data_IF_397576010598
#
_entry.id   IF_397576010598
#
_cell.length_a   1.000
_cell.length_b   1.000
_cell.length_c   1.000
_cell.angle_alpha   90.00
_cell.angle_beta   90.00
_cell.angle_gamma   90.00
#
_symmetry.space_group_name_H-M   'P 1'
#
loop_
_entity.id
_entity.type
_entity.pdbx_description
1 polymer ?
#
# COMPACT_ATOMS: atom_id res chain seq x y z
N UNK A 1 -5.50 -68.16 25.71
CA UNK A 1 -5.06 -67.04 24.37
C UNK A 1 -5.88 -65.99 24.64
N UNK A 2 -4.80 -64.98 24.44
CA UNK A 2 -4.55 -63.74 24.71
C UNK A 2 -3.92 -63.18 23.52
N UNK A 3 -5.02 -62.40 22.20
CA UNK A 3 -5.10 -61.90 21.04
C UNK A 3 -3.74 -60.57 21.12
N UNK A 4 -3.42 -59.93 20.49
CA UNK A 4 -2.24 -59.00 20.67
C UNK A 4 -3.49 -57.90 20.38
N UNK A 5 -3.63 -56.84 21.63
CA UNK A 5 -3.88 -55.63 20.17
C UNK A 5 -3.00 -54.58 19.71
N UNK A 6 -3.30 -54.72 18.48
CA UNK A 6 -2.54 -53.64 17.48
C UNK A 6 -2.84 -52.02 17.60
N UNK A 7 -1.90 -51.85 18.29
CA UNK A 7 -2.14 -50.02 19.08
C UNK A 7 -1.57 -49.60 17.15
N UNK A 8 -2.42 -49.09 16.50
CA UNK A 8 -2.29 -48.20 15.01
C UNK A 8 -1.77 -46.98 15.78
N UNK A 9 -0.67 -46.63 15.60
CA UNK A 9 0.10 -45.35 15.89
C UNK A 9 -0.41 -44.68 14.54
N UNK A 10 -1.31 -43.92 14.64
CA UNK A 10 -1.48 -43.17 13.28
C UNK A 10 0.05 -41.79 13.54
N UNK A 11 0.58 -42.00 12.98
CA UNK A 11 1.75 -41.34 12.82
C UNK A 11 1.21 -40.11 12.11
N UNK A 12 0.67 -38.76 12.79
CA UNK A 12 0.49 -37.31 12.40
C UNK A 12 1.22 -36.96 12.15
N UNK A 13 2.27 -37.00 11.00
CA UNK A 13 3.30 -36.07 10.30
C UNK A 13 2.64 -34.52 10.38
N UNK A 14 3.79 -34.16 11.75
CA UNK A 14 3.67 -32.64 11.73
C UNK A 14 3.85 -32.16 10.14
N UNK A 15 3.01 -31.75 9.05
CA UNK A 15 3.00 -31.11 8.28
C UNK A 15 3.80 -29.79 8.54
N UNK A 16 4.89 -29.14 8.48
CA UNK A 16 5.56 -28.16 8.61
C UNK A 16 4.61 -27.31 8.04
N UNK A 17 4.56 -26.34 8.80
CA UNK A 17 3.63 -25.62 8.31
C UNK A 17 4.22 -24.28 7.11
N UNK A 18 3.71 -24.54 5.30
CA UNK A 18 3.85 -24.05 4.44
C UNK A 18 4.78 -22.36 4.99
N UNK A 19 5.65 -22.03 5.22
CA UNK A 19 5.75 -20.27 5.50
C UNK A 19 6.28 -19.38 4.02
N UNK A 20 5.45 -18.79 3.59
CA UNK A 20 6.13 -17.96 2.08
C UNK A 20 6.30 -16.43 3.39
N UNK A 21 7.44 -15.47 2.62
CA UNK A 21 7.64 -14.21 2.86
C UNK A 21 7.56 -12.99 2.04
N UNK A 22 6.80 -12.28 2.62
CA UNK A 22 5.98 -10.98 1.81
C UNK A 22 7.56 -9.91 2.27
N UNK A 23 7.69 -9.55 0.74
CA UNK A 23 8.02 -7.95 1.00
C UNK A 23 7.85 -7.16 1.04
N UNK A 24 7.09 -5.66 1.44
CA UNK A 24 6.22 -4.55 1.28
C UNK A 24 6.63 -3.40 1.58
N UNK A 25 5.86 -2.63 0.73
CA UNK A 25 6.14 -0.74 1.10
C UNK A 25 5.15 -0.60 2.30
N UNK A 26 5.03 0.19 3.18
CA UNK A 26 4.54 0.56 4.47
C UNK A 26 3.24 1.00 3.78
N UNK A 27 2.78 2.00 2.62
CA UNK A 27 1.43 2.09 2.47
C UNK A 27 0.38 0.57 1.88
N UNK A 28 0.81 -0.89 2.34
CA UNK A 28 0.29 -1.99 2.42
C UNK A 28 0.15 -2.72 3.83
N UNK A 29 0.46 -1.73 4.81
CA UNK A 29 1.07 -2.06 5.97
C UNK A 29 -0.52 -2.86 6.54
N UNK A 30 -1.98 -1.71 6.48
CA UNK A 30 -3.20 -2.14 7.29
C UNK A 30 -3.75 -3.20 6.35
N UNK A 31 -3.42 -3.12 4.79
CA UNK A 31 -3.85 -4.24 4.34
C UNK A 31 -3.48 -5.54 4.76
N UNK A 32 -2.08 -5.54 4.80
CA UNK A 32 -1.62 -7.04 4.91
C UNK A 32 -1.82 -7.38 6.19
N UNK A 33 -1.85 -6.81 7.16
CA UNK A 33 -2.05 -6.72 8.77
C UNK A 33 -3.65 -7.81 8.92
N UNK A 34 -4.32 -7.28 8.45
CA UNK A 34 -5.48 -7.92 8.07
C UNK A 34 -6.19 -9.11 7.24
N UNK A 35 -5.32 -8.80 5.64
CA UNK A 35 -5.86 -9.91 5.08
C UNK A 35 -4.84 -11.28 5.63
N UNK A 36 -3.48 -11.34 5.72
CA UNK A 36 -3.07 -12.49 6.30
C UNK A 36 -3.63 -13.10 6.83
N UNK A 37 -3.94 -13.00 8.55
CA UNK A 37 -4.89 -13.93 9.64
C UNK A 37 -5.98 -14.59 8.57
N UNK A 38 -6.71 -13.73 7.68
CA UNK A 38 -7.97 -14.36 6.60
C UNK A 38 -7.05 -15.72 6.01
N UNK A 39 -6.21 -15.44 4.98
CA UNK A 39 -5.39 -16.24 4.46
C UNK A 39 -4.76 -17.64 5.52
N UNK A 40 -3.93 -17.39 6.19
CA UNK A 40 -3.81 -18.06 7.19
C UNK A 40 -4.47 -19.22 7.71
N UNK A 41 -5.82 -18.46 7.93
CA UNK A 41 -6.91 -19.30 8.46
C UNK A 41 -7.40 -20.15 7.67
N UNK A 42 -7.88 -19.87 6.39
CA UNK A 42 -8.23 -20.33 5.00
C UNK A 42 -7.17 -21.57 4.36
N UNK A 43 -5.99 -21.74 4.92
CA UNK A 43 -4.71 -22.13 3.80
C UNK A 43 -4.20 -22.81 4.72
N UNK A 44 -4.11 -22.50 6.24
CA UNK A 44 -2.98 -23.21 6.40
C UNK A 44 -1.83 -23.12 6.77
N UNK A 45 -1.61 -21.77 5.78
CA UNK A 45 -0.19 -21.56 5.49
C UNK A 45 0.35 -20.32 6.54
N UNK A 46 1.74 -20.31 6.45
CA UNK A 46 2.07 -18.91 7.34
C UNK A 46 2.45 -17.67 6.47
N UNK A 47 2.37 -16.53 6.71
CA UNK A 47 2.95 -15.64 6.21
C UNK A 47 3.78 -14.74 7.28
N UNK A 48 4.97 -14.64 6.95
CA UNK A 48 5.53 -13.46 7.52
C UNK A 48 5.86 -12.23 6.40
N UNK A 49 5.49 -11.11 7.03
CA UNK A 49 5.60 -9.66 6.53
C UNK A 49 6.74 -8.90 7.07
N UNK A 50 7.77 -8.65 5.84
CA UNK A 50 9.08 -7.58 5.79
C UNK A 50 8.45 -6.01 5.10
N UNK A 51 8.51 -5.10 6.46
CA UNK A 51 8.19 -3.93 5.37
C UNK A 51 9.46 -2.80 5.66
N UNK A 52 9.45 -1.81 4.66
CA UNK A 52 11.01 -1.40 4.47
C UNK A 52 10.53 0.19 3.48
N UNK A 53 11.03 0.79 3.35
CA UNK A 53 10.81 1.70 2.20
C UNK A 53 11.00 0.75 0.97
N UNK A 54 10.18 1.03 -0.32
CA UNK A 54 10.79 0.54 -1.27
C UNK A 54 11.61 0.43 -2.09
N UNK A 55 12.46 1.62 -1.68
CA UNK A 55 13.85 1.69 -2.39
C UNK A 55 14.82 1.08 -1.64
N UNK A 56 14.65 0.55 -0.46
CA UNK A 56 15.45 -0.44 0.23
C UNK A 56 15.50 -1.63 -0.08
N UNK A 57 14.29 -1.73 -0.23
CA UNK A 57 13.59 -3.18 -0.81
C UNK A 57 13.75 -3.55 -2.28
N UNK A 58 13.66 -2.25 -2.98
CA UNK A 58 14.39 -2.91 -4.10
C UNK A 58 16.00 -2.88 -4.11
N UNK A 59 16.86 -2.29 -3.44
CA UNK A 59 18.55 -2.77 -3.66
C UNK A 59 18.53 -4.29 -2.75
N UNK A 60 17.54 -4.41 -1.63
CA UNK A 60 17.92 -5.71 -0.78
C UNK A 60 17.32 -6.87 -2.10
N UNK A 61 16.58 -6.76 -2.94
CA UNK A 61 16.11 -7.97 -3.49
C UNK A 61 17.40 -7.80 -4.85
N UNK A 62 17.61 -7.01 -5.16
CA UNK A 62 18.47 -7.18 -6.54
C UNK A 62 19.73 -7.44 -5.83
N UNK A 63 20.23 -7.35 -4.24
CA UNK A 63 21.79 -7.75 -3.86
C UNK A 63 21.09 -9.00 -3.19
N UNK A 64 19.80 -10.03 -3.79
CA UNK A 64 19.74 -11.37 -2.86
C UNK A 64 18.87 -11.99 -2.40
N UNK A 65 18.18 -9.99 -1.56
CA UNK A 65 17.61 -11.13 -0.55
C UNK A 65 16.41 -12.24 -0.88
N UNK A 66 16.37 -13.01 0.12
CA UNK A 66 15.19 -14.36 0.36
C UNK A 66 13.90 -13.62 0.30
N UNK A 67 12.65 -13.98 -0.61
CA UNK A 67 11.40 -13.63 -0.54
C UNK A 67 10.73 -14.55 -1.54
N UNK A 68 9.60 -14.74 -1.29
CA UNK A 68 8.48 -15.65 -2.34
C UNK A 68 7.42 -14.43 -2.51
N UNK A 69 7.10 -13.19 -2.11
CA UNK A 69 6.36 -12.59 -2.67
C UNK A 69 7.14 -11.15 -2.89
N UNK A 70 6.73 -9.89 -3.47
CA UNK A 70 7.06 -8.76 -3.26
C UNK A 70 5.56 -8.05 -3.18
N UNK A 71 5.13 -7.21 -2.85
CA UNK A 71 3.84 -6.74 -3.30
C UNK A 71 4.42 -4.73 -2.65
N UNK A 72 4.60 -4.22 -3.98
CA UNK A 72 5.20 -3.04 -4.41
C UNK A 72 4.55 -2.26 -5.43
N UNK A 73 4.68 -0.91 -5.44
CA UNK A 73 4.09 -0.40 -6.86
C UNK A 73 4.27 -0.65 -8.02
N UNK A 74 3.69 -0.80 -9.27
CA UNK A 74 3.53 -1.30 -10.31
C UNK A 74 4.98 -1.43 -10.94
N UNK A 75 5.77 -0.05 -11.09
CA UNK A 75 6.69 0.19 -11.97
C UNK A 75 7.92 -0.21 -11.36
N UNK A 76 8.18 -0.88 -9.88
CA UNK A 76 9.25 -1.40 -9.14
C UNK A 76 9.37 -2.99 -8.99
N UNK A 77 8.00 -3.09 -9.29
CA UNK A 77 7.72 -4.70 -9.70
C UNK A 77 8.17 -5.25 -10.97
N UNK A 78 7.70 -4.46 -12.57
CA UNK A 78 8.35 -4.58 -13.86
C UNK A 78 9.98 -4.16 -13.65
N UNK A 79 10.22 -3.44 -13.37
CA UNK A 79 11.66 -3.18 -12.64
C UNK A 79 12.75 -4.99 -12.21
N UNK A 80 11.69 -5.28 -11.44
CA UNK A 80 12.29 -5.80 -10.50
C UNK A 80 12.28 -7.68 -11.69
N UNK A 81 11.31 -7.83 -12.61
CA UNK A 81 10.70 -8.23 -14.02
C UNK A 81 12.26 -8.50 -14.30
N UNK A 82 12.58 -6.84 -15.27
CA UNK A 82 13.46 -6.96 -16.21
C UNK A 82 14.89 -7.18 -15.93
N UNK A 83 14.82 -7.04 -14.16
CA UNK A 83 16.04 -8.00 -13.58
C UNK A 83 16.09 -9.09 -13.09
N UNK A 84 15.44 -9.79 -13.69
CA UNK A 84 15.34 -11.49 -13.46
C UNK A 84 15.00 -11.99 -12.23
N UNK A 85 14.46 -10.97 -11.17
CA UNK A 85 14.31 -11.21 -9.87
C UNK A 85 12.60 -11.34 -9.16
N UNK A 86 11.65 -11.28 -10.29
CA UNK A 86 10.27 -12.00 -10.27
C UNK A 86 10.72 -12.46 -11.12
N UNK A 87 9.56 -13.35 -11.45
CA UNK A 87 9.34 -14.49 -12.28
C UNK A 87 9.03 -13.65 -13.28
N UNK A 88 8.90 -13.93 -14.88
CA UNK A 88 8.10 -13.83 -15.98
C UNK A 88 6.85 -14.34 -15.98
N UNK A 89 6.08 -13.05 -16.25
CA UNK A 89 4.30 -13.64 -16.10
C UNK A 89 3.59 -13.80 -14.87
N UNK A 90 4.64 -13.55 -13.39
CA UNK A 90 4.08 -13.77 -12.33
C UNK A 90 3.62 -12.96 -11.50
N UNK A 91 3.27 -11.59 -12.15
CA UNK A 91 2.66 -10.58 -11.73
C UNK A 91 1.11 -10.04 -11.85
N UNK A 92 0.89 -9.68 -10.53
CA UNK A 92 -0.99 -9.54 -10.55
C UNK A 92 -1.18 -8.07 -10.33
N UNK A 93 -1.67 -7.57 -10.26
CA UNK A 93 -2.49 -6.53 -9.84
C UNK A 93 -3.21 -6.09 -8.58
N UNK A 94 -2.86 -6.16 -7.44
CA UNK A 94 -3.52 -6.18 -6.39
C UNK A 94 -4.68 -5.26 -5.79
N UNK A 95 -4.05 -3.49 -6.03
CA UNK A 95 -4.93 -2.44 -5.48
C UNK A 95 -4.23 -1.50 -6.44
N UNK A 96 -5.16 -0.42 -6.19
CA UNK A 96 -5.22 1.00 -6.78
C UNK A 96 -5.77 1.91 -5.80
N UNK A 97 -4.82 2.30 -5.46
CA UNK A 97 -4.46 3.98 -4.25
C UNK A 97 -4.38 5.47 -5.20
N UNK A 98 -5.64 6.41 -4.86
CA UNK A 98 -5.62 7.46 -4.92
C UNK A 98 -5.29 8.51 -3.93
N UNK A 99 -4.67 9.55 -4.52
CA UNK A 99 -4.22 10.58 -3.54
C UNK A 99 -5.78 11.70 -3.74
N UNK A 100 -5.67 12.05 -2.16
CA UNK A 100 -6.45 12.17 -1.06
C UNK A 100 -6.10 13.86 -0.62
N UNK A 101 -7.06 14.00 -0.26
CA UNK A 101 -6.85 15.87 0.26
C UNK A 101 -7.60 15.61 1.59
N UNK A 102 -6.54 16.28 3.24
CA UNK A 102 -7.39 16.18 3.99
C UNK A 102 -7.09 17.03 5.03
N UNK A 103 -7.43 17.18 5.90
CA UNK A 103 -8.01 18.38 7.02
C UNK A 103 -7.79 17.97 8.25
N UNK A 104 -7.66 18.55 9.40
CA UNK A 104 -7.95 18.51 10.47
C UNK A 104 -9.31 18.14 11.17
N UNK A 105 -9.81 17.49 11.69
CA UNK A 105 -11.04 16.60 12.39
C UNK A 105 -11.80 18.03 12.56
N UNK A 106 -12.90 17.33 12.11
CA UNK A 106 -13.81 19.24 12.47
C UNK A 106 -13.57 19.95 11.45
N UNK A 107 -12.81 20.52 10.72
CA UNK A 107 -12.10 21.55 10.10
C UNK A 107 -13.41 21.89 9.13
N UNK A 108 -13.95 22.70 8.36
CA UNK A 108 -14.34 22.37 7.30
C UNK A 108 -13.93 22.09 6.33
N UNK A 109 -14.70 21.24 5.31
CA UNK A 109 -14.29 20.45 4.34
C UNK A 109 -14.20 21.33 2.81
N UNK A 110 -13.23 21.70 2.24
CA UNK A 110 -13.01 22.67 1.10
C UNK A 110 -13.92 22.16 0.05
N UNK A 111 -14.63 22.73 -1.26
CA UNK A 111 -14.54 22.05 -2.47
C UNK A 111 -13.44 22.02 -3.30
N UNK A 112 -13.52 20.37 -3.43
CA UNK A 112 -12.42 19.95 -4.65
C UNK A 112 -13.19 19.17 -5.70
N UNK A 113 -13.99 19.27 -5.69
CA UNK A 113 -15.01 18.62 -6.79
C UNK A 113 -14.26 19.02 -8.23
N UNK A 114 -13.96 19.95 -8.50
CA UNK A 114 -13.26 20.54 -9.94
C UNK A 114 -11.77 21.07 -9.58
N UNK A 115 -11.44 21.05 -10.98
CA UNK A 115 -9.62 20.96 -10.94
C UNK A 115 -10.11 22.70 -10.42
N UNK A 116 -10.88 23.90 -10.66
CA UNK A 116 -10.66 24.95 -10.44
C UNK A 116 -11.38 25.17 -8.89
N UNK A 117 -11.93 24.61 -8.26
CA UNK A 117 -12.53 24.57 -6.64
C UNK A 117 -11.25 24.10 -6.19
N UNK A 118 -10.81 22.48 -6.96
CA UNK A 118 -9.35 22.47 -6.00
C UNK A 118 -8.32 23.56 -6.19
N UNK A 119 -8.11 24.10 -7.12
CA UNK A 119 -7.00 25.27 -7.04
C UNK A 119 -7.36 26.18 -6.07
N UNK A 120 -8.61 26.78 -6.35
CA UNK A 120 -9.16 27.69 -5.04
C UNK A 120 -9.34 27.35 -3.46
N UNK A 121 -9.44 26.14 -3.61
CA UNK A 121 -9.08 25.50 -2.04
C UNK A 121 -7.72 25.39 -1.57
N UNK A 122 -6.76 25.13 -2.27
CA UNK A 122 -5.06 25.14 -1.92
C UNK A 122 -4.46 26.68 -2.17
N UNK A 123 -5.22 27.90 -3.15
CA UNK A 123 -4.89 29.29 -2.74
C UNK A 123 -5.01 29.78 -1.45
N UNK A 124 -6.67 29.71 -1.10
CA UNK A 124 -6.49 30.04 -0.14
C UNK A 124 -6.83 29.21 1.56
N UNK A 125 -6.10 28.27 1.15
CA UNK A 125 -5.52 27.72 2.31
C UNK A 125 -4.10 28.21 3.18
N UNK A 126 -3.95 28.27 3.99
CA UNK A 126 -2.72 29.10 4.97
C UNK A 126 -1.11 28.42 4.94
N UNK A 127 -1.50 27.09 4.75
CA UNK A 127 -0.85 26.13 4.56
C UNK A 127 -1.17 24.88 4.32
N UNK A 128 -0.01 24.22 3.34
CA UNK A 128 -0.50 22.60 2.81
C UNK A 128 0.55 22.14 2.96
N UNK A 129 0.94 20.56 2.81
CA UNK A 129 1.82 19.75 3.79
C UNK A 129 1.60 18.84 2.46
N UNK A 130 3.10 18.06 1.23
CA UNK A 130 3.06 17.27 1.21
C UNK A 130 4.78 16.52 1.49
N UNK A 131 4.66 15.24 1.30
CA UNK A 131 5.41 14.39 1.06
C UNK A 131 7.23 14.89 0.33
N UNK A 132 8.59 14.93 1.13
CA UNK A 132 9.69 15.15 0.32
C UNK A 132 9.83 13.52 -0.53
N UNK A 133 9.20 12.65 -0.48
CA UNK A 133 9.20 11.81 -1.37
C UNK A 133 8.91 11.74 -2.68
N UNK A 134 8.70 10.24 -3.27
CA UNK A 134 8.33 9.92 -4.56
C UNK A 134 6.69 10.52 -4.46
N UNK A 135 5.60 9.99 -4.23
CA UNK A 135 4.44 10.67 -3.96
C UNK A 135 4.69 12.74 -3.87
N UNK A 136 5.25 12.92 -2.92
CA UNK A 136 5.32 14.75 -2.60
C UNK A 136 5.81 15.27 -4.15
N UNK A 137 6.55 14.75 -4.93
CA UNK A 137 7.17 14.91 -6.58
C UNK A 137 5.83 15.31 -7.40
N UNK A 138 5.12 14.04 -7.48
CA UNK A 138 3.54 14.15 -8.20
C UNK A 138 2.87 15.46 -7.88
N UNK A 139 2.62 15.96 -5.99
CA UNK A 139 2.01 17.25 -5.61
C UNK A 139 2.72 17.99 -6.20
N UNK A 140 4.38 18.58 -6.28
CA UNK A 140 5.37 19.40 -6.38
C UNK A 140 4.56 19.74 -8.24
N UNK A 141 4.70 18.55 -9.13
CA UNK A 141 4.80 18.65 -10.79
C UNK A 141 2.95 19.20 -10.52
N UNK A 142 2.06 19.10 -9.77
CA UNK A 142 0.56 19.27 -9.62
C UNK A 142 0.32 20.78 -9.55
N UNK A 143 1.34 21.37 -8.72
CA UNK A 143 1.48 22.51 -8.25
C UNK A 143 1.85 23.76 -9.65
N UNK A 144 2.49 23.20 -10.21
CA UNK A 144 3.37 23.87 -11.09
C UNK A 144 2.00 23.58 -12.61
N UNK A 145 1.54 22.43 -12.79
CA UNK A 145 0.50 22.08 -14.01
C UNK A 145 -0.49 23.07 -13.85
N UNK A 146 -0.57 23.17 -12.13
CA UNK A 146 -1.58 24.20 -11.71
C UNK A 146 -1.31 25.68 -11.80
N UNK A 147 -0.29 25.91 -12.35
CA UNK A 147 0.46 27.49 -12.27
C UNK A 147 0.02 28.01 -11.06
N UNK A 148 0.57 27.17 -9.86
CA UNK A 148 0.46 28.13 -8.55
C UNK A 148 1.83 27.69 -7.41
N UNK A 149 2.68 26.84 -8.22
CA UNK A 149 3.51 26.93 -7.45
C UNK A 149 4.48 27.79 -6.65
N UNK A 150 4.54 28.71 -7.46
CA UNK A 150 5.05 29.91 -7.01
C UNK A 150 4.16 30.74 -5.56
N UNK A 151 2.98 30.99 -5.82
CA UNK A 151 2.00 31.33 -4.34
C UNK A 151 2.17 29.98 -3.62
N UNK A 152 2.32 28.53 -4.01
CA UNK A 152 1.99 27.80 -2.86
C UNK A 152 3.54 27.25 -1.89
N UNK A 153 4.49 28.19 -2.35
CA UNK A 153 5.76 27.82 -1.73
C UNK A 153 6.19 28.45 -0.37
N UNK A 154 5.80 29.81 -0.16
CA UNK A 154 5.77 29.93 1.30
C UNK A 154 4.88 29.45 2.04
N UNK A 155 3.80 28.81 1.59
CA UNK A 155 2.71 27.64 2.29
C UNK A 155 3.04 26.82 2.79
N UNK A 156 3.79 26.21 1.67
CA UNK A 156 4.20 24.41 1.59
C UNK A 156 5.21 23.74 2.71
N UNK A 157 4.68 23.04 3.63
CA UNK A 157 5.54 21.95 4.69
C UNK A 157 5.79 21.03 3.96
N UNK A 158 6.92 20.29 3.32
CA UNK A 158 7.59 19.32 3.39
C UNK A 158 7.92 18.43 4.47
N UNK A 159 7.81 17.09 4.42
CA UNK A 159 7.66 15.97 5.65
C UNK A 159 7.98 14.95 5.38
N UNK A 160 9.01 13.80 5.90
CA UNK A 160 9.17 13.11 5.55
C UNK A 160 8.53 12.07 7.02
N UNK A 161 7.54 12.71 7.65
CA UNK A 161 6.46 11.73 8.51
C UNK A 161 5.38 11.87 7.81
N UNK A 162 4.54 10.85 7.59
CA UNK A 162 2.72 10.70 7.27
C UNK A 162 2.46 12.41 7.25
N UNK A 163 2.06 12.92 6.15
CA UNK A 163 1.76 13.86 5.90
C UNK A 163 0.30 14.59 6.56
N UNK A 164 -0.60 13.19 7.23
CA UNK A 164 -1.66 13.69 7.86
C UNK A 164 -1.70 13.63 9.27
N UNK A 165 -0.32 13.03 9.49
CA UNK A 165 -0.17 13.70 11.22
C UNK A 165 0.16 14.96 11.19
N UNK A 166 0.70 15.57 10.30
CA UNK A 166 1.10 16.83 10.90
C UNK A 166 -0.49 17.93 10.39
N UNK A 167 -1.75 17.15 9.80
CA UNK A 167 -2.67 17.78 9.65
C UNK A 167 -3.45 17.60 11.13
N UNK A 168 -3.84 16.43 11.45
CA UNK A 168 -4.14 16.14 12.67
C UNK A 168 -3.28 17.26 13.66
N UNK A 169 -2.30 17.24 13.84
CA UNK A 169 -1.54 18.01 14.88
C UNK A 169 -2.00 19.92 14.06
N UNK A 170 -2.72 19.95 13.44
CA UNK A 170 -2.41 21.29 12.90
C UNK A 170 -1.54 22.20 13.03
N UNK A 171 -0.13 21.28 12.21
CA UNK A 171 0.75 21.92 11.64
C UNK A 171 0.81 22.32 10.43
N UNK A 172 -0.17 21.87 9.56
CA UNK A 172 -0.82 22.53 8.24
C UNK A 172 -2.47 22.39 8.08
N UNK A 173 -2.75 23.07 7.67
CA UNK A 173 -4.37 23.23 7.68
C UNK A 173 -4.66 21.82 6.00
N UNK A 174 -3.77 21.78 5.24
CA UNK A 174 -3.91 21.11 4.23
C UNK A 174 -3.32 19.61 4.01
N UNK A 175 -3.47 18.59 3.79
CA UNK A 175 -2.64 17.66 3.41
C UNK A 175 -2.83 17.20 2.35
N UNK A 176 -1.98 16.98 1.12
CA UNK A 176 -1.61 16.10 0.53
C UNK A 176 -1.45 14.75 0.29
N UNK A 177 -1.52 13.74 -0.06
CA UNK A 177 -1.24 12.29 0.22
C UNK A 177 -2.48 11.14 -0.35
N UNK A 178 -1.52 10.23 -0.33
CA UNK A 178 -1.97 8.70 -0.50
C UNK A 178 -3.99 8.36 0.65
N UNK A 179 -4.76 8.23 -0.03
CA UNK A 179 -5.76 7.91 1.00
C UNK A 179 -5.77 6.96 1.97
N UNK A 180 -4.90 5.88 1.26
CA UNK A 180 -4.48 4.42 2.21
C UNK A 180 -3.68 5.10 3.58
N UNK A 181 -2.89 6.33 3.35
CA UNK A 181 -2.01 7.01 4.07
C UNK A 181 -2.81 8.06 5.22
N UNK A 182 -3.94 8.72 4.25
CA UNK A 182 -4.81 9.40 5.29
C UNK A 182 -5.75 8.73 6.36
N UNK A 183 -6.57 7.82 6.03
CA UNK A 183 -7.67 7.21 6.17
C UNK A 183 -7.01 6.91 7.91
N UNK A 184 -5.82 6.00 8.43
CA UNK A 184 -5.43 5.00 9.63
C UNK A 184 -5.18 6.43 10.58
N UNK A 185 -5.38 7.88 10.06
CA UNK A 185 -4.21 8.82 11.06
C UNK A 185 -5.78 9.60 12.18
N UNK A 186 -5.89 9.24 13.33
CA UNK A 186 -6.68 9.66 14.20
C UNK A 186 -6.34 11.41 13.81
N UNK A 187 -7.59 12.34 13.59
CA UNK A 187 -7.55 13.65 13.74
C UNK A 187 -7.54 14.44 12.44
N UNK A 188 -7.48 13.42 11.76
CA UNK A 188 -7.54 13.65 10.46
C UNK A 188 -8.35 13.52 9.41
N UNK A 189 -8.92 14.51 8.39
CA UNK A 189 -10.60 14.03 7.97
C UNK A 189 -10.00 13.86 6.37
N UNK A 190 -10.32 12.71 5.95
CA UNK A 190 -9.66 12.93 4.28
C UNK A 190 -11.09 13.60 3.86
N UNK A 191 -11.42 14.81 3.01
CA UNK A 191 -12.18 15.13 2.37
C UNK A 191 -12.59 14.53 1.00
N UNK A 192 -11.58 13.94 0.39
CA UNK A 192 -12.09 12.99 -1.02
C UNK A 192 -10.40 12.78 -1.72
N UNK A 193 -11.08 12.09 -2.82
CA UNK A 193 -10.08 12.17 -4.23
C UNK A 193 -9.43 13.42 -4.56
N UNK A 194 -8.45 13.59 -5.49
CA UNK A 194 -8.26 14.45 -6.21
C UNK A 194 -8.96 14.49 -7.67
N UNK A 195 -9.57 16.08 -8.16
CA UNK A 195 -10.57 15.80 -9.41
C UNK A 195 -9.46 14.82 -9.95
N UNK A 196 -10.50 13.75 -11.19
CA UNK A 196 -10.18 12.62 -12.11
C UNK A 196 -8.88 13.71 -12.93
N UNK A 197 -9.05 14.60 -13.33
CA UNK A 197 -7.97 15.25 -14.24
C UNK A 197 -6.97 15.45 -13.92
N UNK A 198 -6.73 15.63 -12.34
CA UNK A 198 -5.43 15.54 -11.94
C UNK A 198 -5.05 14.38 -10.47
N UNK A 199 -5.77 13.61 -10.84
CA UNK A 199 -5.46 11.98 -9.97
C UNK A 199 -4.17 11.58 -10.48
N UNK A 200 -3.41 11.36 -9.53
CA UNK A 200 -2.60 10.04 -9.83
C UNK A 200 -2.67 8.62 -9.06
N UNK A 201 -3.56 7.48 -9.25
CA UNK A 201 -3.30 6.11 -9.22
C UNK A 201 -2.66 5.48 -9.26
N UNK A 202 -1.95 5.17 -7.86
CA UNK A 202 -0.83 4.27 -7.62
C UNK A 202 -1.17 2.85 -7.74
N UNK A 203 -0.86 1.77 -8.82
CA UNK A 203 -1.25 0.52 -8.61
C UNK A 203 0.19 -0.16 -7.88
N UNK A 204 -0.45 -1.16 -6.78
CA UNK A 204 -0.05 -1.70 -6.05
C UNK A 204 0.02 -3.53 -6.82
N UNK A 205 1.35 -3.67 -6.99
CA UNK A 205 1.37 -5.77 -7.86
C UNK A 205 2.03 -6.15 -7.04
N UNK A 206 1.58 -7.44 -6.75
CA UNK A 206 2.42 -8.72 -6.10
C UNK A 206 2.83 -9.14 -7.44
N UNK A 207 4.55 -9.89 -7.13
CA UNK A 207 5.39 -10.31 -7.54
C UNK A 207 5.83 -11.55 -7.36
N UNK A 208 5.19 -12.77 -7.96
CA UNK A 208 6.30 -14.16 -7.37
C UNK A 208 8.06 -13.79 -7.72
N UNK A 209 8.62 -14.31 -6.64
CA UNK A 209 10.12 -14.33 -6.69
C UNK A 209 10.27 -15.92 -7.83
N UNK A 210 11.78 -14.97 -8.52
CA UNK A 210 11.83 -16.23 -9.57
C UNK A 210 12.77 -17.52 -8.54
N UNK A 211 13.08 -17.26 -7.39
CA UNK A 211 13.51 -18.31 -6.55
C UNK A 211 12.72 -18.52 -5.25
N UNK A 212 11.29 -18.26 -6.01
CA UNK A 212 10.19 -18.45 -4.93
C UNK A 212 10.49 -19.88 -4.37
N UNK A 213 10.56 -20.41 -3.01
CA UNK A 213 10.58 -21.65 -2.01
C UNK A 213 9.35 -22.16 -2.08
N UNK A 214 7.88 -21.79 -1.77
CA UNK A 214 6.76 -22.28 -1.85
C UNK A 214 5.73 -21.95 -2.66
N UNK A 215 5.76 -22.13 -3.66
CA UNK A 215 5.49 -21.46 -5.22
C UNK A 215 3.37 -21.99 -4.64
N UNK A 216 3.15 -23.21 -4.43
CA UNK A 216 1.92 -22.92 -4.29
C UNK A 216 1.35 -22.45 -3.33
N UNK A 217 1.53 -22.43 -2.62
CA UNK A 217 1.23 -20.88 -1.13
C UNK A 217 1.51 -19.95 -1.54
N UNK A 218 2.43 -19.18 -2.11
CA UNK A 218 2.85 -18.15 -2.70
C UNK A 218 1.77 -17.57 -3.93
N UNK A 219 1.32 -18.60 -4.75
CA UNK A 219 0.07 -18.20 -5.95
C UNK A 219 -1.33 -18.34 -5.04
N UNK A 220 -1.51 -18.70 -4.25
CA UNK A 220 -2.99 -19.12 -3.20
C UNK A 220 -2.89 -17.27 -3.13
N UNK A 221 -1.74 -17.54 -1.88
CA UNK A 221 -1.88 -15.94 -1.65
C UNK A 221 -2.48 -14.80 -2.22
N UNK A 222 -1.89 -14.66 -3.43
CA UNK A 222 -1.80 -13.80 -4.49
C UNK A 222 -3.32 -13.97 -5.43
N UNK A 223 -4.12 -15.30 -5.70
CA UNK A 223 -5.67 -15.75 -5.82
C UNK A 223 -6.26 -15.42 -4.31
N UNK A 224 -5.85 -14.99 -3.70
CA UNK A 224 -6.56 -14.89 -2.35
C UNK A 224 -6.87 -13.48 -2.19
N UNK A 225 -5.76 -12.27 -2.65
CA UNK A 225 -6.25 -11.07 -2.67
C UNK A 225 -7.26 -10.78 -4.00
N UNK A 226 -7.67 -11.44 -4.50
CA UNK A 226 -9.00 -11.32 -6.03
C UNK A 226 -10.13 -11.62 -5.14
N UNK A 227 -10.09 -11.89 -4.04
CA UNK A 227 -11.95 -12.92 -3.62
C UNK A 227 -12.18 -11.70 -3.32
N UNK A 228 -13.70 -11.64 -3.45
CA UNK A 228 -14.32 -11.18 -2.72
C UNK A 228 -14.26 -9.91 -1.48
N UNK A 229 -13.62 -11.35 -0.40
CA UNK A 229 -13.60 -10.53 1.07
C UNK A 229 -12.21 -10.05 0.69
N UNK A 230 -11.32 -10.12 0.26
CA UNK A 230 -10.35 -9.20 -0.17
C UNK A 230 -10.39 -7.76 -0.73
N UNK A 231 -11.73 -7.85 -1.86
CA UNK A 231 -12.34 -6.76 -2.33
C UNK A 231 -12.75 -5.85 -1.35
N UNK A 232 -13.69 -6.37 -0.61
CA UNK A 232 -14.23 -5.57 0.74
C UNK A 232 -13.34 -4.73 1.73
N UNK A 233 -12.07 -5.79 1.85
CA UNK A 233 -11.08 -5.14 2.69
C UNK A 233 -10.36 -3.88 1.98
N UNK A 234 -10.41 -3.84 0.96
CA UNK A 234 -9.08 -3.31 -0.07
C UNK A 234 -9.96 -1.81 0.02
N UNK A 235 -10.94 -1.68 -0.17
CA UNK A 235 -12.07 -0.48 -0.16
C UNK A 235 -12.28 0.36 1.26
N UNK A 236 -12.42 -0.77 2.04
CA UNK A 236 -12.61 -0.24 3.63
C UNK A 236 -11.03 0.44 4.17
N UNK A 237 -10.01 -0.01 3.34
CA UNK A 237 -8.78 0.75 3.31
C UNK A 237 -8.38 2.04 2.98
N UNK A 238 -9.68 2.41 2.04
CA UNK A 238 -9.12 3.93 1.05
C UNK A 238 -9.01 3.14 -0.53
N UNK A 239 -8.33 2.05 -0.97
CA UNK A 239 -8.06 1.68 -2.32
C UNK A 239 -9.26 0.82 -3.12
N UNK A 240 -9.13 0.70 -4.31
CA UNK A 240 -9.92 -0.01 -5.09
C UNK A 240 -9.11 -1.35 -5.87
N UNK A 241 -9.69 -2.28 -5.53
CA UNK A 241 -9.09 -3.13 -6.35
C UNK A 241 -8.90 -3.35 -7.87
N UNK A 242 -7.94 -3.64 -8.04
CA UNK A 242 -7.09 -3.56 -9.24
C UNK A 242 -7.94 -4.66 -10.25
#
# INVERSE_FOLDING_TARGET
MGGPFFVAWVTMALMSAKTIKILSGGAMRTFLTEIVPLFERANGAKVEVEYRLTSVLKKDIADGAAFDIALLPRPEIDELVKAGRIAEGATVDVTRSAVGLAVRSGAPNPDISTVAAFKAALLAAKSISYSDGPSGAYVAGLLEKLGIAAAMKPKTKLTSRPVAELVAAGEAEIGLQQIVAILPVPGADLVGPLPAELQNVIIYAAGLSAGVREPAAARAFVAFTKTPQAGRLIRSKGMEPA
#
